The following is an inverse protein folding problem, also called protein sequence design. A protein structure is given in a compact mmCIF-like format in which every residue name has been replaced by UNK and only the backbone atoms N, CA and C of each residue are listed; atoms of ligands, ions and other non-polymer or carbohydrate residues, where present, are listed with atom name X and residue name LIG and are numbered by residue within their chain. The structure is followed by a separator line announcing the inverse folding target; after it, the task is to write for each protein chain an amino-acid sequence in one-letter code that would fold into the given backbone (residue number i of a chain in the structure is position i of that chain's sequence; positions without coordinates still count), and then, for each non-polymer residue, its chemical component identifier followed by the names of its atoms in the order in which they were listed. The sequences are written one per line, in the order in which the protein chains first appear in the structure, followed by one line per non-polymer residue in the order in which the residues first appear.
data_IF_164237055984
#
_entry.id   IF_164237055984
#
_cell.length_a   1.000
_cell.length_b   1.000
_cell.length_c   1.000
_cell.angle_alpha   90.00
_cell.angle_beta   90.00
_cell.angle_gamma   90.00
#
_symmetry.space_group_name_H-M   'P 1'
#
loop_
_entity.id
_entity.type
_entity.pdbx_description
1 polymer ?
#
# COMPACT_ATOMS: atom_id res chain seq x y z
N UNK A 1 3.39 -16.03 1.44
CA UNK A 1 2.73 -14.64 0.19
C UNK A 1 3.76 -13.84 -0.44
N UNK A 2 4.56 -12.83 0.47
CA UNK A 2 5.63 -11.90 0.49
C UNK A 2 6.77 -11.91 0.26
N UNK A 3 7.31 -13.42 -0.29
CA UNK A 3 8.59 -13.64 -0.28
C UNK A 3 9.24 -12.96 -1.22
N UNK A 4 8.62 -12.52 -2.17
CA UNK A 4 8.96 -12.13 -3.17
C UNK A 4 9.71 -10.34 -3.08
N UNK A 5 8.61 -9.69 -1.79
CA UNK A 5 8.70 -8.77 -1.25
C UNK A 5 9.82 -8.37 -0.70
N UNK A 6 10.17 -9.60 0.31
CA UNK A 6 11.49 -9.56 1.06
C UNK A 6 13.15 -9.41 0.23
N UNK A 7 12.79 -9.98 -0.75
CA UNK A 7 13.69 -10.44 -1.58
C UNK A 7 14.10 -9.20 -2.21
N UNK A 8 13.62 -8.45 -2.71
CA UNK A 8 13.49 -6.70 -3.38
C UNK A 8 13.75 -6.00 -2.56
N UNK A 9 13.49 -5.99 -1.08
CA UNK A 9 13.85 -5.35 -0.22
C UNK A 9 15.53 -5.43 0.32
N UNK A 10 15.91 -6.66 0.32
CA UNK A 10 17.03 -7.00 0.77
C UNK A 10 18.07 -6.43 -0.59
N UNK A 11 17.53 -6.62 -1.97
CA UNK A 11 18.34 -6.26 -3.22
C UNK A 11 18.37 -4.46 -3.18
N UNK A 12 17.35 -3.85 -2.83
CA UNK A 12 17.21 -2.77 -2.49
C UNK A 12 18.81 -2.08 -1.55
N UNK A 13 18.70 -2.83 -0.23
CA UNK A 13 19.57 -2.71 1.20
C UNK A 13 21.29 -3.08 0.43
N UNK A 14 21.27 -3.96 -0.54
CA UNK A 14 22.85 -3.99 -1.58
C UNK A 14 23.10 -2.90 -1.88
N UNK A 15 22.34 -2.36 -2.55
CA UNK A 15 22.35 -1.15 -3.47
C UNK A 15 22.71 0.08 -2.84
N UNK A 16 21.86 0.40 -2.14
CA UNK A 16 21.99 1.46 -0.91
C UNK A 16 20.89 1.51 0.40
N UNK A 17 22.19 1.08 1.37
CA UNK A 17 22.01 0.63 2.76
C UNK A 17 21.54 2.27 3.29
N UNK A 18 21.85 3.65 2.96
CA UNK A 18 21.45 4.74 3.63
C UNK A 18 20.35 5.44 3.05
N UNK A 19 19.17 4.75 2.40
CA UNK A 19 18.67 5.13 1.80
C UNK A 19 17.34 6.52 2.55
N UNK A 20 17.67 7.72 2.01
CA UNK A 20 17.00 8.91 2.19
C UNK A 20 16.00 9.34 2.11
N UNK A 21 15.98 8.99 0.64
CA UNK A 21 15.01 9.70 -0.49
C UNK A 21 13.96 8.59 -1.69
N UNK A 22 14.97 7.65 -1.36
CA UNK A 22 14.11 6.39 -2.68
C UNK A 22 14.34 5.07 -2.56
N UNK A 23 13.49 4.08 -2.91
CA UNK A 23 13.49 2.64 -2.99
C UNK A 23 12.55 2.22 -1.90
N UNK A 24 12.25 0.83 -1.80
CA UNK A 24 11.60 -0.10 -0.92
C UNK A 24 11.94 -0.31 0.37
N UNK A 25 11.33 0.22 1.53
CA UNK A 25 11.64 0.11 3.01
C UNK A 25 10.59 -0.70 3.82
N UNK A 26 10.81 -1.64 4.17
CA UNK A 26 9.99 -2.92 5.34
C UNK A 26 10.53 -2.19 6.57
N UNK A 27 9.37 -2.54 7.03
CA UNK A 27 9.56 -2.11 9.02
C UNK A 27 10.39 -3.41 9.72
N UNK A 28 11.51 -3.05 10.24
CA UNK A 28 12.28 -4.50 10.78
C UNK A 28 11.32 -5.43 11.22
N UNK A 29 10.06 -5.11 11.75
CA UNK A 29 9.36 -5.99 12.89
C UNK A 29 7.60 -6.19 12.20
N UNK A 30 7.72 -7.63 12.01
CA UNK A 30 5.70 -7.78 12.29
C UNK A 30 4.74 -6.91 13.48
N UNK A 31 3.62 -6.78 13.33
CA UNK A 31 2.66 -6.83 13.97
C UNK A 31 2.55 -7.66 14.84
N UNK A 32 2.84 -7.74 16.44
CA UNK A 32 1.92 -8.84 16.96
C UNK A 32 0.54 -9.13 17.00
N UNK A 33 0.32 -10.18 17.18
CA UNK A 33 -1.26 -10.96 17.61
C UNK A 33 -1.86 -9.74 18.31
N UNK A 34 -1.53 -9.43 19.29
CA UNK A 34 -2.28 -8.30 19.74
C UNK A 34 -2.37 -7.10 19.80
N UNK A 35 -1.78 -6.74 18.73
CA UNK A 35 -1.69 -5.11 18.00
C UNK A 35 -2.57 -5.54 17.25
N UNK A 36 -2.55 -6.12 16.30
CA UNK A 36 -3.59 -7.12 15.09
C UNK A 36 -4.97 -6.96 15.94
N UNK A 37 -5.03 -7.71 16.89
CA UNK A 37 -6.53 -8.06 17.46
C UNK A 37 -6.96 -6.87 17.74
N UNK A 38 -6.08 -5.63 18.60
CA UNK A 38 -6.26 -4.52 18.99
C UNK A 38 -6.83 -3.46 18.15
N UNK A 39 -6.54 -3.72 16.88
CA UNK A 39 -6.90 -2.53 15.35
C UNK A 39 -7.92 -3.11 15.13
N UNK A 40 -8.59 -4.76 14.89
CA UNK A 40 -9.62 -5.29 14.06
C UNK A 40 -10.88 -4.80 15.46
N UNK A 41 -10.08 -4.89 16.90
CA UNK A 41 -11.62 -4.97 17.56
C UNK A 41 -12.17 -3.17 17.58
N UNK A 42 -11.02 -2.37 17.51
CA UNK A 42 -10.97 -0.72 17.63
C UNK A 42 -11.85 -0.39 16.55
N UNK A 43 -11.58 -1.03 15.10
CA UNK A 43 -12.22 -0.93 13.96
C UNK A 43 -13.93 -1.80 13.69
N UNK A 44 -14.06 -2.84 14.72
CA UNK A 44 -14.85 -3.55 14.38
C UNK A 44 -15.14 -4.46 13.34
N UNK A 45 -14.13 -4.53 12.91
CA UNK A 45 -14.52 -5.36 11.50
C UNK A 45 -13.11 -5.94 11.46
N UNK A 46 -12.92 -7.58 11.04
CA UNK A 46 -11.51 -8.30 10.89
C UNK A 46 -10.66 -7.03 9.62
N UNK A 47 -9.16 -7.19 9.42
CA UNK A 47 -8.42 -6.85 8.62
C UNK A 47 -8.49 -8.29 7.19
N UNK A 48 -8.47 -7.69 5.97
CA UNK A 48 -8.45 -8.20 4.89
C UNK A 48 -7.48 -9.36 5.07
N UNK A 49 -7.58 -10.66 4.89
CA UNK A 49 -6.13 -11.75 4.49
C UNK A 49 -4.78 -10.99 4.45
N UNK A 50 -4.98 -10.82 3.22
CA UNK A 50 -3.56 -10.42 2.74
C UNK A 50 -3.13 -8.56 3.42
N UNK A 51 -3.95 -7.86 4.14
CA UNK A 51 -3.37 -6.94 4.87
C UNK A 51 -2.76 -7.53 5.97
N UNK A 52 -3.71 -8.26 7.21
CA UNK A 52 -3.20 -8.84 8.46
C UNK A 52 -1.69 -9.57 7.61
N UNK A 53 -1.60 -10.60 6.87
CA UNK A 53 -0.56 -11.37 6.74
C UNK A 53 0.72 -10.60 6.10
N UNK A 54 0.45 -9.29 5.73
CA UNK A 54 1.56 -8.43 5.52
C UNK A 54 2.06 -7.28 7.09
N UNK A 55 0.77 -6.56 7.46
CA UNK A 55 1.50 -6.45 8.87
C UNK A 55 1.87 -7.19 9.81
N UNK A 56 1.50 -8.30 9.75
CA UNK A 56 2.16 -9.64 10.66
C UNK A 56 3.60 -9.88 10.09
N UNK A 57 4.03 -9.33 8.97
CA UNK A 57 5.35 -9.66 8.63
C UNK A 57 6.41 -8.32 8.95
N UNK A 58 6.05 -7.26 8.12
CA UNK A 58 6.11 -5.86 8.27
C UNK A 58 5.33 -5.26 8.80
N UNK A 59 4.99 -4.03 9.85
CA UNK A 59 4.25 -3.32 10.62
C UNK A 59 4.55 -2.28 9.81
N UNK A 60 3.68 -2.03 8.54
CA UNK A 60 4.46 -0.65 7.67
C UNK A 60 5.64 -0.82 6.64
N UNK A 61 5.10 -0.32 5.59
CA UNK A 61 6.22 0.08 4.54
C UNK A 61 6.50 1.49 3.85
N UNK A 62 7.65 1.86 3.43
CA UNK A 62 7.89 2.84 2.84
C UNK A 62 8.22 2.40 0.93
N UNK A 63 7.39 3.01 0.12
CA UNK A 63 8.47 2.98 -1.23
C UNK A 63 8.24 3.83 -2.18
N UNK A 64 9.48 4.70 -2.05
CA UNK A 64 9.56 6.16 -2.62
C UNK A 64 8.54 6.82 -1.95
N UNK A 65 7.65 7.50 -2.36
CA UNK A 65 6.54 8.42 -2.39
C UNK A 65 5.32 7.58 -1.46
N UNK A 66 5.25 6.17 -1.56
CA UNK A 66 3.74 5.50 -0.88
C UNK A 66 4.79 5.02 0.26
N UNK A 67 3.37 5.16 1.57
CA UNK A 67 3.14 4.80 3.17
C UNK A 67 2.49 3.87 2.81
N UNK A 68 2.29 2.68 3.37
CA UNK A 68 1.57 1.60 4.47
C UNK A 68 1.60 2.36 5.77
N UNK A 69 0.74 2.42 6.08
CA UNK A 69 0.56 2.58 7.58
C UNK A 69 0.41 1.51 8.20
N UNK A 70 1.36 1.57 9.94
CA UNK A 70 1.46 0.43 10.56
C UNK A 70 0.22 0.61 11.59
N UNK A 71 0.53 -0.69 12.60
CA UNK A 71 -1.29 -0.72 13.35
C UNK A 71 -1.05 0.35 14.28
N UNK A 72 -0.24 1.07 14.77
CA UNK A 72 -0.25 2.38 15.34
C UNK A 72 -0.52 3.32 14.69
N UNK A 73 0.10 3.36 13.45
CA UNK A 73 -0.06 4.64 12.27
C UNK A 73 -2.13 4.68 11.93
N UNK A 74 -2.34 2.93 11.87
CA UNK A 74 -3.63 3.17 11.40
C UNK A 74 -4.73 3.78 12.67
N UNK A 75 -4.34 3.13 13.98
CA UNK A 75 -5.12 3.44 14.91
C UNK A 75 -4.90 5.17 15.70
N UNK A 76 -3.83 5.49 15.22
CA UNK A 76 -3.85 6.73 15.43
C UNK A 76 -4.42 7.84 14.32
N UNK A 77 -4.44 7.72 13.06
CA UNK A 77 -5.39 8.02 11.88
C UNK A 77 -6.83 7.53 11.98
N UNK A 78 -7.25 6.61 12.68
CA UNK A 78 -8.76 6.70 13.07
C UNK A 78 -8.82 7.73 13.74
N UNK A 79 -8.30 7.62 15.23
CA UNK A 79 -8.58 8.94 16.27
C UNK A 79 -8.56 10.18 15.80
N UNK A 80 -7.68 10.46 14.87
CA UNK A 80 -7.53 11.71 14.87
C UNK A 80 -8.42 12.53 13.03
N UNK A 81 -8.79 11.65 12.70
CA UNK A 81 -9.22 11.49 11.27
C UNK A 81 -11.18 11.44 11.81
N UNK A 82 -11.86 10.32 12.94
CA UNK A 82 -12.92 10.01 13.02
C UNK A 82 -13.44 8.93 11.74
N UNK A 83 -14.27 8.21 12.64
CA UNK A 83 -14.66 6.77 12.03
C UNK A 83 -16.10 7.75 11.76
N UNK A 84 -17.19 7.59 10.86
CA UNK A 84 -18.54 8.15 11.26
C UNK A 84 -19.23 6.58 11.26
N UNK A 85 -20.40 6.46 12.39
CA UNK A 85 -21.08 5.59 12.33
C UNK A 85 -22.23 5.64 10.90
N UNK A 86 -22.94 4.54 10.53
CA UNK A 86 -23.17 4.04 9.16
C UNK A 86 -24.24 4.32 8.92
N UNK A 87 -25.38 5.29 9.87
CA UNK A 87 -26.79 5.45 9.66
C UNK A 87 -26.59 7.19 9.26
N UNK A 88 -25.74 7.57 9.12
CA UNK A 88 -25.96 9.01 8.97
C UNK A 88 -25.21 9.33 7.62
N UNK A 89 -26.01 10.73 6.87
CA UNK A 89 -25.04 11.63 6.08
C UNK A 89 -23.69 12.23 6.98
N UNK A 90 -22.77 11.96 5.39
CA UNK A 90 -21.48 12.61 6.10
C UNK A 90 -22.01 14.30 5.78
N UNK A 91 -21.97 14.63 7.55
CA UNK A 91 -22.56 16.32 7.83
C UNK A 91 -21.36 16.71 7.95
N UNK A 92 -20.68 17.08 6.97
CA UNK A 92 -19.54 18.30 7.43
C UNK A 92 -19.67 19.11 7.75
N UNK A 93 -19.63 18.94 9.47
CA UNK A 93 -19.98 19.90 10.36
C UNK A 93 -18.74 20.56 10.85
N UNK A 94 -18.61 22.33 9.97
CA UNK A 94 -17.33 22.79 10.13
C UNK A 94 -17.17 23.57 11.61
N UNK A 95 -17.95 23.17 12.54
CA UNK A 95 -18.13 24.08 13.84
C UNK A 95 -16.92 23.33 15.03
N UNK A 96 -16.47 22.48 14.90
CA UNK A 96 -15.94 21.88 15.81
C UNK A 96 -14.14 21.35 15.47
N UNK A 97 -13.99 21.84 14.16
CA UNK A 97 -12.79 21.02 13.97
C UNK A 97 -11.48 22.05 13.91
N UNK A 98 -9.93 22.02 14.40
CA UNK A 98 -8.91 22.30 13.62
C UNK A 98 -8.85 22.69 12.75
N UNK A 99 -9.35 24.58 12.36
CA UNK A 99 -8.30 24.86 10.83
C UNK A 99 -6.79 24.08 9.86
N UNK A 100 -5.94 23.71 10.99
CA UNK A 100 -5.18 23.11 10.48
C UNK A 100 -5.27 21.47 9.68
N UNK A 101 -6.37 20.85 10.42
CA UNK A 101 -6.74 19.48 10.20
C UNK A 101 -7.37 19.84 8.65
N UNK A 102 -6.78 18.76 7.15
CA UNK A 102 -7.40 18.84 6.29
C UNK A 102 -8.59 18.02 6.53
N UNK A 103 -9.72 19.13 6.33
CA UNK A 103 -10.93 18.08 6.60
C UNK A 103 -11.94 17.73 5.41
N UNK A 104 -10.69 17.66 4.04
CA UNK A 104 -11.33 16.08 3.10
C UNK A 104 -11.50 14.89 3.41
N UNK A 105 -10.81 14.05 4.40
CA UNK A 105 -10.86 12.66 4.79
C UNK A 105 -11.18 12.17 6.24
N UNK A 106 -11.60 13.56 7.41
CA UNK A 106 -12.59 12.97 8.23
C UNK A 106 -13.85 13.06 7.95
N UNK A 107 -14.84 12.31 8.73
CA UNK A 107 -15.80 11.24 8.44
C UNK A 107 -16.02 10.59 7.21
N UNK A 108 -15.12 9.44 7.61
CA UNK A 108 -15.27 8.02 6.52
C UNK A 108 -16.12 6.98 7.70
N UNK A 109 -17.00 6.49 6.98
CA UNK A 109 -17.26 4.47 7.53
C UNK A 109 -15.83 4.15 7.72
N UNK A 110 -15.87 3.08 9.39
CA UNK A 110 -14.87 2.67 9.78
C UNK A 110 -14.66 0.98 8.39
N UNK A 111 -15.42 0.89 7.28
CA UNK A 111 -15.05 0.16 6.73
C UNK A 111 -14.11 0.56 6.19
N UNK A 112 -14.08 1.59 5.50
CA UNK A 112 -13.04 2.31 5.01
C UNK A 112 -11.93 2.44 5.25
N UNK A 113 -10.98 1.13 5.75
CA UNK A 113 -9.53 1.22 6.78
C UNK A 113 -8.55 1.88 5.23
N UNK A 114 -8.35 3.35 5.35
CA UNK A 114 -7.22 3.91 4.99
C UNK A 114 -5.81 3.20 5.32
N UNK A 115 -5.08 2.39 4.33
CA UNK A 115 -4.10 2.17 4.64
C UNK A 115 -2.44 3.10 3.82
N UNK A 116 -2.89 4.09 3.50
CA UNK A 116 -1.70 4.72 2.65
C UNK A 116 -2.17 6.30 2.50
N UNK A 117 -1.60 7.28 2.49
CA UNK A 117 -1.80 8.85 2.70
C UNK A 117 -1.39 9.81 1.87
N UNK A 118 -1.82 10.76 1.96
CA UNK A 118 -1.76 12.36 0.70
C UNK A 118 -0.07 12.56 0.82
N UNK A 119 0.44 12.49 1.84
CA UNK A 119 1.44 13.41 1.94
C UNK A 119 2.63 12.84 1.44
N UNK A 120 2.56 11.96 0.32
CA UNK A 120 3.65 11.68 -0.21
C UNK A 120 2.88 11.34 -1.73
N UNK A 121 2.14 10.81 -1.73
CA UNK A 121 1.48 9.96 -3.14
C UNK A 121 0.92 11.04 -3.97
N UNK A 122 -0.15 11.91 -3.38
CA UNK A 122 -1.25 12.92 -4.03
C UNK A 122 -2.44 11.91 -3.68
N UNK A 123 -2.85 10.51 -3.47
CA UNK A 123 -3.42 9.43 -3.25
C UNK A 123 -3.47 8.80 -1.97
N UNK A 124 -5.24 8.93 -1.76
CA UNK A 124 -5.31 7.90 -0.74
C UNK A 124 -6.39 6.69 -0.97
N UNK A 125 -5.72 5.43 -0.62
CA UNK A 125 -5.92 4.28 -0.88
C UNK A 125 -6.69 3.89 0.83
N UNK A 126 -8.11 2.84 0.04
CA UNK A 126 -8.00 1.77 1.50
C UNK A 126 -8.95 1.00 1.12
N UNK A 127 -9.29 0.15 1.86
CA UNK A 127 -9.97 -1.18 1.76
C UNK A 127 -11.44 -1.16 2.05
N UNK A 128 -12.00 -1.65 1.25
CA UNK A 128 -13.62 -2.00 1.71
C UNK A 128 -13.83 -3.00 1.95
N UNK A 129 -13.90 -3.05 3.02
CA UNK A 129 -14.71 -4.11 3.93
C UNK A 129 -16.38 -4.49 3.79
N UNK A 130 -17.09 -3.30 3.19
CA UNK A 130 -18.57 -4.03 2.25
C UNK A 130 -18.84 -4.62 1.20
N UNK A 131 -17.52 -4.41 0.42
CA UNK A 131 -17.76 -5.30 -0.78
C UNK A 131 -17.07 -6.10 -1.30
N UNK A 132 -16.66 -6.85 -0.53
CA UNK A 132 -15.66 -8.25 0.03
C UNK A 132 -15.57 -8.67 -1.31
N UNK A 133 -14.34 -9.25 -1.87
CA UNK A 133 -14.19 -10.06 -3.03
C UNK A 133 -13.49 -11.23 -2.70
N UNK A 134 -14.41 -12.44 -2.57
CA UNK A 134 -14.21 -13.55 -2.08
C UNK A 134 -13.64 -12.92 -0.39
N UNK A 135 -12.24 -13.61 0.15
CA UNK A 135 -12.32 -13.16 1.62
C UNK A 135 -11.39 -12.06 1.47
N UNK A 136 -10.78 -11.14 0.50
CA UNK A 136 -10.40 -9.84 0.53
C UNK A 136 -11.03 -8.80 0.80
N UNK A 137 -10.60 -7.63 0.97
CA UNK A 137 -11.05 -6.61 0.82
C UNK A 137 -10.62 -5.77 -0.54
N UNK A 138 -11.07 -5.29 -1.36
CA UNK A 138 -10.61 -4.38 -2.39
C UNK A 138 -10.33 -3.21 -2.06
N UNK A 139 -9.21 -3.08 -2.74
CA UNK A 139 -8.60 -1.22 -2.57
C UNK A 139 -8.90 -0.27 -3.63
N UNK A 140 -10.02 0.73 -2.74
CA UNK A 140 -10.32 1.73 -3.84
C UNK A 140 -9.61 3.06 -3.46
N UNK A 141 -8.98 3.57 -4.55
CA UNK A 141 -8.93 4.90 -4.35
C UNK A 141 -9.92 5.71 -3.67
N UNK A 142 -9.46 6.25 -2.80
CA UNK A 142 -10.99 7.05 -1.93
C UNK A 142 -10.42 8.50 -2.14
N UNK A 143 -11.63 9.19 -2.85
CA UNK A 143 -11.37 10.75 -3.11
C UNK A 143 -12.39 11.34 -2.01
N UNK A 144 -11.60 12.63 -1.22
CA UNK A 144 -12.64 13.34 -1.09
C UNK A 144 -13.58 14.22 -1.18
N UNK A 145 -12.71 14.91 -2.50
CA UNK A 145 -13.55 16.07 -3.68
C UNK A 145 -14.89 15.14 -4.46
N UNK A 146 -15.05 14.40 -3.95
CA UNK A 146 -16.30 13.48 -5.22
C UNK A 146 -17.66 13.13 -4.01
N UNK A 147 -19.01 13.39 -4.53
CA UNK A 147 -19.81 13.06 -4.27
C UNK A 147 -19.67 11.59 -3.50
N UNK A 148 -20.44 11.44 -2.75
CA UNK A 148 -21.01 9.96 -1.74
C UNK A 148 -20.90 8.87 -2.78
N UNK A 149 -21.21 8.67 -4.27
CA UNK A 149 -22.02 7.69 -4.75
C UNK A 149 -20.19 7.64 -5.63
N UNK A 150 -19.45 8.46 -6.15
CA UNK A 150 -18.51 8.08 -6.74
C UNK A 150 -16.56 8.36 -5.76
N UNK A 151 -16.89 8.49 -4.34
CA UNK A 151 -15.87 8.61 -3.80
C UNK A 151 -14.86 7.49 -3.54
N UNK A 152 -15.34 5.88 -3.88
CA UNK A 152 -14.37 5.20 -4.07
C UNK A 152 -14.43 4.42 -5.13
N UNK A 153 -13.52 4.42 -6.11
CA UNK A 153 -13.42 3.86 -6.97
C UNK A 153 -12.42 2.50 -6.81
N UNK A 154 -12.75 1.29 -7.12
CA UNK A 154 -11.86 0.23 -6.91
C UNK A 154 -10.76 0.08 -7.67
N UNK A 155 -9.74 0.28 -7.36
CA UNK A 155 -8.28 -0.20 -8.69
C UNK A 155 -8.15 -1.83 -8.16
N UNK A 156 -7.80 -1.83 -7.35
CA UNK A 156 -7.60 -3.65 -6.84
C UNK A 156 -8.22 -4.37 -6.30
N UNK A 157 -8.19 -5.42 -6.67
CA UNK A 157 -9.28 -6.89 -6.10
C UNK A 157 -8.78 -7.27 -5.02
N UNK A 158 -7.51 -6.82 -4.43
CA UNK A 158 -7.22 -7.31 -2.91
C UNK A 158 -6.08 -6.46 -2.23
N UNK A 159 -5.46 -6.40 -1.84
CA UNK A 159 -4.12 -5.60 -0.84
C UNK A 159 -3.25 -6.06 -1.74
N UNK A 160 -2.90 -7.68 -1.83
CA UNK A 160 -1.88 -8.40 -2.37
C UNK A 160 -1.62 -7.81 -3.89
N UNK A 161 -2.92 -7.55 -4.72
CA UNK A 161 -2.79 -7.21 -5.86
C UNK A 161 -2.22 -5.85 -6.09
N UNK A 162 -2.65 -4.71 -5.22
CA UNK A 162 -1.93 -3.51 -5.10
C UNK A 162 -0.62 -3.63 -4.93
N UNK A 163 -0.21 -4.37 -3.85
CA UNK A 163 1.42 -4.48 -3.70
C UNK A 163 2.13 -5.07 -4.98
N UNK A 164 1.89 -6.19 -5.37
CA UNK A 164 2.78 -6.58 -6.79
C UNK A 164 2.68 -5.60 -7.40
N UNK A 165 1.35 -5.10 -8.02
CA UNK A 165 1.58 -3.50 -8.78
C UNK A 165 2.83 -2.51 -9.06
N UNK A 166 2.36 -2.08 -7.49
CA UNK A 166 3.29 -1.28 -6.98
C UNK A 166 4.77 -1.64 -7.27
N UNK A 167 5.15 -2.29 -6.47
CA UNK A 167 6.45 -3.19 -6.61
C UNK A 167 7.06 -3.26 -7.92
N UNK A 168 6.26 -3.81 -8.91
CA UNK A 168 6.43 -3.99 -10.26
C UNK A 168 6.49 -2.67 -10.76
N UNK A 169 5.71 -1.68 -10.79
CA UNK A 169 6.11 -0.77 -11.41
C UNK A 169 7.43 -0.07 -10.81
N UNK A 170 7.77 -0.13 -9.66
CA UNK A 170 8.84 0.41 -8.66
C UNK A 170 10.27 0.07 -9.20
N UNK A 171 9.98 -1.62 -9.42
CA UNK A 171 10.81 -2.45 -10.27
C UNK A 171 11.64 -2.25 -11.82
N UNK A 172 10.61 -1.66 -12.33
CA UNK A 172 10.16 -1.82 -14.03
C UNK A 172 10.84 -0.07 -14.17
N UNK A 173 10.67 0.76 -13.16
CA UNK A 173 10.73 2.52 -13.63
C UNK A 173 11.40 3.18 -13.07
N UNK A 174 11.57 2.48 -11.88
CA UNK A 174 12.63 3.55 -10.75
C UNK A 174 14.06 3.23 -10.53
N UNK A 175 14.27 1.62 -10.66
CA UNK A 175 15.10 1.22 -10.00
C UNK A 175 16.63 1.05 -10.94
N UNK A 176 16.34 1.92 -12.56
CA UNK A 176 17.68 2.60 -12.81
C UNK A 176 17.82 3.60 -12.26
N UNK A 177 17.47 4.24 -11.59
CA UNK A 177 17.55 5.91 -10.97
C UNK A 177 18.11 5.79 -9.75
N UNK A 178 17.49 4.34 -9.15
CA UNK A 178 18.12 4.05 -7.95
C UNK A 178 19.46 3.56 -7.99
N UNK A 179 20.07 2.97 -8.88
CA UNK A 179 21.04 2.39 -9.13
C UNK A 179 22.10 4.13 -9.27
N UNK A 180 21.95 4.74 -10.51
CA UNK A 180 22.25 5.41 -11.02
C UNK A 180 22.97 6.87 -9.66
N UNK A 181 21.60 6.99 -8.63
CA UNK A 181 22.06 7.98 -8.06
C UNK A 181 22.56 7.03 -6.88
N UNK A 182 22.89 5.92 -6.71
CA UNK A 182 23.18 4.89 -5.84
C UNK A 182 24.61 5.76 -4.99
N UNK A 183 24.87 5.81 -3.62
CA UNK A 183 25.58 6.39 -2.92
C UNK A 183 27.32 5.77 -3.34
N UNK A 184 26.94 4.36 -3.49
CA UNK A 184 28.16 3.51 -3.99
C UNK A 184 28.63 3.84 -5.53
N UNK A 185 29.79 3.69 -5.84
CA UNK A 185 30.39 3.83 -6.89
C UNK A 185 30.73 2.45 -7.54
N UNK A 186 29.57 1.94 -8.16
CA UNK A 186 29.47 0.74 -9.15
C UNK A 186 30.06 0.66 -10.46
N UNK A 187 30.64 -0.64 -10.59
CA UNK A 187 31.56 -0.72 -11.90
C UNK A 187 30.60 -1.30 -12.78
N UNK A 188 30.77 -0.87 -14.40
CA UNK A 188 29.54 -0.96 -15.29
C UNK A 188 29.38 -2.55 -15.18
N UNK A 189 30.66 -3.83 -15.07
CA UNK A 189 30.31 -4.99 -14.52
C UNK A 189 29.24 -5.18 -13.60
N UNK A 190 29.63 -4.25 -12.43
CA UNK A 190 28.26 -4.32 -11.31
C UNK A 190 27.10 -3.95 -11.48
N UNK A 191 27.16 -2.70 -12.25
CA UNK A 191 25.89 -2.57 -12.28
C UNK A 191 24.92 -2.89 -13.22
N UNK A 192 26.28 -3.39 -14.82
CA UNK A 192 24.56 -4.66 -15.34
C UNK A 192 24.78 -5.95 -14.74
N UNK A 193 25.09 -6.39 -13.72
CA UNK A 193 24.52 -7.57 -12.46
C UNK A 193 23.38 -7.41 -12.19
N UNK A 194 23.28 -5.75 -11.60
CA UNK A 194 22.19 -5.49 -10.71
C UNK A 194 21.11 -5.10 -11.51
N UNK A 195 20.83 -4.78 -12.72
CA UNK A 195 20.27 -3.94 -14.08
C UNK A 195 19.70 -6.03 -14.18
N UNK A 196 20.30 -6.99 -14.24
CA UNK A 196 19.79 -8.33 -14.63
C UNK A 196 19.06 -8.75 -13.26
N UNK A 197 19.71 -8.42 -12.64
CA UNK A 197 18.98 -8.98 -11.26
C UNK A 197 17.55 -8.63 -11.41
N UNK A 198 17.43 -7.08 -11.53
CA UNK A 198 16.16 -6.55 -11.53
C UNK A 198 15.32 -6.56 -12.87
N UNK A 199 15.13 -6.73 -13.96
CA UNK A 199 14.70 -7.48 -14.82
C UNK A 199 14.64 -9.29 -15.20
N UNK A 200 15.24 -10.07 -14.27
CA UNK A 200 14.67 -10.87 -13.81
C UNK A 200 13.24 -11.33 -12.37
N UNK A 201 13.50 -10.36 -11.57
CA UNK A 201 12.54 -9.68 -10.58
C UNK A 201 11.52 -9.06 -11.03
N UNK A 202 11.28 -8.61 -12.25
CA UNK A 202 10.41 -7.75 -12.70
C UNK A 202 10.02 -8.95 -13.61
N UNK A 203 9.99 -10.31 -14.42
CA UNK A 203 9.56 -11.15 -15.08
C UNK A 203 9.26 -11.91 -13.49
N UNK A 204 9.57 -12.27 -12.72
CA UNK A 204 9.30 -13.19 -11.43
C UNK A 204 7.29 -12.54 -11.03
N UNK A 205 7.26 -10.90 -10.82
CA UNK A 205 6.36 -10.09 -10.31
C UNK A 205 5.14 -10.92 -10.87
N UNK A 206 5.58 -10.68 -13.32
CA UNK A 206 4.68 -10.61 -13.76
C UNK A 206 4.22 -12.13 -14.13
N UNK A 207 4.65 -12.97 -13.66
CA UNK A 207 4.39 -14.71 -13.30
C UNK A 207 4.07 -14.85 -12.33
N UNK A 208 4.00 -14.32 -11.59
CA UNK A 208 2.52 -13.85 -9.78
C UNK A 208 1.62 -13.73 -10.49
N UNK A 209 1.73 -12.41 -10.60
CA UNK A 209 0.24 -11.86 -11.17
C UNK A 209 -0.50 -12.84 -11.81
N UNK A 210 0.35 -12.87 -12.82
CA UNK A 210 -0.40 -14.33 -14.39
C UNK A 210 -0.97 -15.31 -13.49
N UNK A 211 -0.44 -15.72 -12.70
CA UNK A 211 -0.49 -17.18 -12.60
C UNK A 211 -1.87 -16.96 -10.97
N UNK A 212 -2.10 -15.68 -10.68
CA UNK A 212 -3.17 -15.28 -9.86
C UNK A 212 -4.40 -14.87 -10.56
N UNK A 213 -3.61 -14.83 -12.00
CA UNK A 213 -5.33 -14.40 -12.98
C UNK A 213 -4.96 -12.92 -13.70
N UNK A 214 -4.05 -12.19 -12.98
CA UNK A 214 -3.99 -10.86 -13.81
C UNK A 214 -3.56 -11.04 -15.18
N UNK A 215 -3.60 -10.15 -16.01
CA UNK A 215 -3.33 -10.11 -17.34
C UNK A 215 -2.31 -9.40 -17.96
N UNK A 216 -0.63 -8.85 -17.40
CA UNK A 216 -0.18 -8.03 -17.66
C UNK A 216 0.87 -7.71 -18.68
N UNK A 217 0.27 -6.67 -19.52
CA UNK A 217 0.52 -5.73 -20.49
C UNK A 217 2.07 -5.11 -20.44
N UNK A 218 1.93 -4.56 -21.69
CA UNK A 218 2.93 -3.68 -21.21
C UNK A 218 3.10 -2.63 -20.34
N UNK A 219 2.36 -1.57 -20.31
CA UNK A 219 1.87 -0.91 -19.34
C UNK A 219 0.75 -0.55 -18.67
N UNK A 220 -0.23 -1.84 -18.19
CA UNK A 220 -1.27 -1.72 -18.26
C UNK A 220 -1.08 -3.44 -17.53
N UNK A 221 -1.97 -3.64 -16.25
CA UNK A 221 -3.03 -4.82 -15.77
C UNK A 221 -4.15 -4.46 -15.54
N UNK A 222 -4.42 -6.03 -16.21
CA UNK A 222 -5.89 -5.90 -15.38
C UNK A 222 -5.87 -7.52 -15.11
N UNK A 223 -7.16 -6.73 -13.56
CA UNK A 223 -7.11 -7.43 -12.55
C UNK A 223 -8.51 -8.31 -12.54
N UNK A 224 -9.19 -8.38 -14.38
CA UNK A 224 -10.56 -9.14 -14.34
C UNK A 224 -10.53 -10.39 -13.93
N UNK A 225 -9.07 -11.45 -14.23
CA UNK A 225 -9.65 -12.67 -13.87
C UNK A 225 -8.66 -12.99 -12.31
N UNK A 226 -8.41 -12.19 -11.42
CA UNK A 226 -8.08 -12.37 -10.23
C UNK A 226 -8.32 -13.19 -9.56
N UNK A 227 -7.99 -14.40 -8.76
CA UNK A 227 -8.01 -15.09 -7.92
C UNK A 227 -7.73 -15.57 -6.97
#
# INVERSE_FOLDING_TARGET
MFDWLKEINDLCNEISPQRKYYGLMLADQGATETELQQLETQLGIALAPSHRDFLQQWNGMSLNDWHILSTSELLEWKNTAGFAPFDGEVTTTSENIDPDVHLYYGNKPAYHLVFCTFDLTGEVLCLDGRSPQGLEYPVCKYDAEYYLEDHLVIKYPSFEAMLLEKTFNFVVEDTIEMISDAPTDFSEEEENGLIQKLDLWALQLKEIMTERGAVVGKYNIDWTGWQ
#
